data_IF_715900561429
#
_entry.id   IF_715900561429
#
_cell.length_a   1.000
_cell.length_b   1.000
_cell.length_c   1.000
_cell.angle_alpha   90.00
_cell.angle_beta   90.00
_cell.angle_gamma   90.00
#
_symmetry.space_group_name_H-M   'P 1'
#
loop_
_entity.id
_entity.type
_entity.pdbx_description
1 polymer ?
#
# COMPACT_ATOMS: atom_id res chain seq x y z
N UNK A 1 -8.75 -2.19 1.61
CA UNK A 1 -8.20 -1.73 2.70
C UNK A 1 -9.24 -2.81 3.42
N UNK A 2 -9.66 -3.90 3.43
CA UNK A 2 -10.25 -5.03 4.08
C UNK A 2 -9.72 -5.14 5.50
N UNK A 3 -8.84 -5.76 5.73
CA UNK A 3 -7.85 -6.55 6.74
C UNK A 3 -7.27 -5.30 7.61
N UNK A 4 -6.99 -3.96 6.97
CA UNK A 4 -6.99 -2.93 7.64
C UNK A 4 -8.47 -2.50 8.79
N UNK A 5 -9.83 -2.23 8.02
CA UNK A 5 -10.59 -1.84 8.44
C UNK A 5 -11.54 -2.92 9.62
N UNK A 6 -11.30 -4.19 9.12
CA UNK A 6 -11.25 -5.37 10.07
C UNK A 6 -10.10 -5.53 11.36
N UNK A 7 -9.08 -5.01 11.31
CA UNK A 7 -8.25 -5.09 12.15
C UNK A 7 -8.85 -3.49 13.27
N UNK A 8 -9.07 -2.41 12.51
CA UNK A 8 -9.34 -1.77 13.33
C UNK A 8 -10.81 -1.91 14.45
N UNK A 9 -11.56 -2.55 13.96
CA UNK A 9 -12.97 -2.54 14.33
C UNK A 9 -12.55 -3.46 15.38
N UNK A 10 -11.89 -4.06 15.30
CA UNK A 10 -11.29 -5.29 16.51
C UNK A 10 -10.49 -5.20 17.62
N UNK A 11 -9.89 -3.88 17.74
CA UNK A 11 -8.67 -2.96 17.99
C UNK A 11 -7.56 -4.06 17.91
N UNK A 12 -7.26 -4.24 16.86
CA UNK A 12 -5.96 -4.98 16.33
C UNK A 12 -5.27 -4.25 15.70
N UNK A 13 -3.49 -4.20 16.36
CA UNK A 13 -3.01 -3.69 15.98
C UNK A 13 -2.43 -4.01 14.70
N UNK A 14 -2.50 -2.97 13.83
CA UNK A 14 -1.31 -3.43 12.47
C UNK A 14 -0.40 -2.80 11.63
N UNK A 15 0.41 -3.72 11.48
CA UNK A 15 2.13 -3.32 11.54
C UNK A 15 2.22 -3.52 9.93
N UNK A 16 2.70 -2.95 9.40
CA UNK A 16 3.49 -3.33 7.90
C UNK A 16 4.87 -3.11 7.65
N UNK A 17 5.12 -4.76 7.46
CA UNK A 17 6.74 -4.80 7.27
C UNK A 17 7.22 -4.74 6.13
N UNK A 18 7.89 -3.41 5.94
CA UNK A 18 8.47 -3.34 4.11
C UNK A 18 9.72 -2.52 4.15
N UNK A 19 10.82 -2.40 2.98
CA UNK A 19 12.04 -2.04 3.31
C UNK A 19 11.85 -0.59 3.06
N UNK A 20 12.74 0.66 3.43
CA UNK A 20 12.22 1.94 2.66
C UNK A 20 12.38 2.39 1.49
N UNK A 21 13.03 1.34 0.32
CA UNK A 21 13.57 1.19 -1.04
C UNK A 21 11.51 1.45 -1.95
N UNK A 22 10.93 0.90 -1.11
CA UNK A 22 9.71 0.65 -1.71
C UNK A 22 8.75 1.61 -1.84
N UNK A 23 9.61 2.41 -0.88
CA UNK A 23 8.89 4.31 -0.47
C UNK A 23 9.05 4.73 -1.86
N UNK A 24 7.72 5.65 -2.57
CA UNK A 24 7.50 6.73 -4.06
C UNK A 24 7.40 7.77 -3.22
N UNK A 25 8.67 8.77 -3.83
CA UNK A 25 9.07 10.00 -3.36
C UNK A 25 7.77 10.52 -4.09
N UNK A 26 7.17 10.35 -5.10
CA UNK A 26 6.52 11.08 -5.99
C UNK A 26 4.84 11.58 -5.25
N UNK A 27 4.69 10.28 -4.73
CA UNK A 27 3.61 10.55 -3.61
C UNK A 27 3.78 12.00 -2.75
N UNK A 28 4.85 12.16 -2.21
CA UNK A 28 4.96 13.67 -1.49
C UNK A 28 4.48 14.82 -2.26
N UNK A 29 4.36 14.38 -3.63
CA UNK A 29 3.61 15.87 -4.38
C UNK A 29 2.48 15.69 -5.24
N UNK A 30 1.82 14.63 -4.81
CA UNK A 30 0.38 14.16 -4.58
C UNK A 30 0.06 13.73 -6.27
N UNK A 31 1.44 13.37 -6.81
CA UNK A 31 1.17 11.96 -7.34
C UNK A 31 0.43 11.02 -7.13
N UNK A 32 -0.49 9.97 -7.47
CA UNK A 32 -1.18 8.67 -7.25
C UNK A 32 -0.71 7.59 -8.32
N UNK A 33 -0.04 6.42 -7.21
CA UNK A 33 0.10 5.38 -8.33
C UNK A 33 -1.28 5.18 -8.75
N UNK A 34 -1.54 4.53 -10.06
CA UNK A 34 -2.31 3.79 -10.72
C UNK A 34 -2.27 2.29 -10.41
N UNK A 35 -3.44 1.70 -9.92
CA UNK A 35 -3.48 0.20 -9.75
C UNK A 35 -3.74 -0.42 -10.69
N UNK A 36 -2.73 -1.31 -10.92
CA UNK A 36 -2.27 -2.66 -12.11
C UNK A 36 -3.78 -3.29 -12.11
N UNK A 37 -4.20 -3.40 -13.22
CA UNK A 37 -5.43 -4.05 -13.84
C UNK A 37 -4.72 -5.11 -14.75
N UNK A 38 -5.04 -6.64 -13.82
CA UNK A 38 -4.32 -7.88 -14.42
C UNK A 38 -5.37 -8.30 -15.79
N UNK A 39 -5.34 -9.76 -15.97
CA UNK A 39 -6.03 -10.53 -17.25
C UNK A 39 -6.91 -10.84 -16.41
N UNK A 40 -8.53 -10.78 -16.75
CA UNK A 40 -9.75 -11.30 -16.48
C UNK A 40 -9.43 -12.58 -15.86
N UNK A 41 -9.36 -12.95 -17.28
CA UNK A 41 -9.05 -15.03 -17.40
C UNK A 41 -8.31 -15.20 -15.87
N UNK A 42 -7.18 -14.01 -15.30
CA UNK A 42 -7.03 -14.90 -14.35
C UNK A 42 -8.04 -15.39 -12.98
N UNK A 43 -8.88 -14.69 -12.99
CA UNK A 43 -10.26 -14.70 -12.28
C UNK A 43 -11.58 -16.05 -12.10
N UNK A 44 -11.50 -15.25 -13.97
CA UNK A 44 -12.30 -16.11 -14.73
C UNK A 44 -11.92 -16.71 -15.99
N UNK A 45 -11.08 -18.00 -16.09
CA UNK A 45 -11.21 -18.41 -17.48
C UNK A 45 -12.02 -18.83 -18.44
N UNK A 46 -13.27 -18.78 -18.49
CA UNK A 46 -14.13 -19.12 -19.06
C UNK A 46 -15.84 -18.32 -18.72
N UNK A 47 -15.38 -17.28 -18.21
CA UNK A 47 -16.60 -15.81 -18.42
C UNK A 47 -17.20 -16.01 -19.87
N UNK A 48 -18.56 -16.40 -19.13
CA UNK A 48 -19.73 -16.04 -20.66
C UNK A 48 -19.41 -14.46 -21.72
N UNK A 49 -19.33 -14.50 -22.39
CA UNK A 49 -19.29 -13.61 -23.47
C UNK A 49 -20.36 -12.39 -22.55
N UNK A 50 -19.65 -11.08 -22.77
CA UNK A 50 -20.64 -9.76 -22.19
C UNK A 50 -20.39 -9.20 -20.79
N UNK A 51 -19.56 -10.54 -20.26
CA UNK A 51 -19.48 -9.59 -19.13
C UNK A 51 -18.37 -9.25 -18.63
N UNK A 52 -18.11 -8.28 -17.91
CA UNK A 52 -16.87 -7.23 -17.65
C UNK A 52 -16.15 -7.55 -16.18
N UNK A 53 -15.04 -7.87 -16.19
CA UNK A 53 -14.23 -8.68 -15.04
C UNK A 53 -13.16 -7.82 -14.57
N UNK A 54 -13.07 -6.90 -13.53
CA UNK A 54 -12.18 -6.30 -13.22
C UNK A 54 -11.51 -6.93 -11.82
N UNK A 55 -10.10 -6.99 -12.62
CA UNK A 55 -9.09 -7.71 -11.84
C UNK A 55 -7.97 -6.79 -11.86
N UNK A 56 -7.88 -6.31 -10.07
CA UNK A 56 -7.30 -5.01 -9.65
C UNK A 56 -6.02 -5.91 -8.74
N UNK A 57 -4.99 -5.71 -9.06
CA UNK A 57 -3.94 -6.54 -8.69
C UNK A 57 -3.70 -5.96 -7.29
N UNK A 58 -3.40 -4.87 -6.61
CA UNK A 58 -3.75 -4.31 -5.68
C UNK A 58 -4.97 -3.27 -4.61
N UNK A 59 -4.79 -3.02 -3.28
CA UNK A 59 -5.69 -2.36 -2.90
C UNK A 59 -5.12 -0.95 -2.39
N UNK A 60 -5.75 0.13 -1.76
CA UNK A 60 -5.07 1.20 -1.42
C UNK A 60 -5.72 1.26 0.14
N UNK A 61 -4.42 1.21 1.24
CA UNK A 61 -4.89 1.12 2.32
C UNK A 61 -4.97 3.04 3.31
N UNK A 62 -5.90 3.32 3.82
CA UNK A 62 -5.62 4.50 4.49
C UNK A 62 -4.24 4.46 5.60
N UNK A 63 -3.59 5.47 5.66
CA UNK A 63 -2.42 5.30 6.22
C UNK A 63 -2.57 5.40 7.80
N UNK A 64 -3.83 6.22 8.25
CA UNK A 64 -4.27 6.29 9.67
C UNK A 64 -4.99 5.16 10.10
N UNK A 65 -5.09 4.19 9.55
CA UNK A 65 -5.26 2.63 9.92
C UNK A 65 -3.73 1.79 10.39
N UNK A 66 -2.92 2.54 10.10
CA UNK A 66 -1.25 1.84 10.09
C UNK A 66 -0.47 1.92 11.43
N UNK A 67 -0.42 0.81 12.57
CA UNK A 67 -0.22 1.46 13.90
C UNK A 67 1.42 1.75 13.73
N UNK A 68 1.97 1.07 12.73
CA UNK A 68 3.71 0.85 12.60
C UNK A 68 4.09 0.38 10.94
N UNK A 69 4.94 1.39 10.48
CA UNK A 69 6.18 0.62 9.80
C UNK A 69 7.03 -0.20 10.35
N UNK A 70 7.18 -1.10 10.08
CA UNK A 70 8.68 -1.97 10.33
C UNK A 70 9.68 -1.83 8.99
N UNK A 71 10.83 -1.27 9.24
CA UNK A 71 11.72 -1.50 8.24
C UNK A 71 13.23 -1.80 8.85
N UNK A 72 14.70 -1.25 7.96
CA UNK A 72 15.52 -1.60 8.18
C UNK A 72 16.11 -0.45 8.82
N UNK A 73 15.46 1.08 8.72
CA UNK A 73 15.67 2.31 9.52
C UNK A 73 14.87 2.61 10.68
N UNK A 74 13.81 1.22 10.96
CA UNK A 74 13.03 1.15 12.55
C UNK A 74 11.86 0.77 12.64
N UNK A 75 11.37 1.29 13.51
CA UNK A 75 9.39 1.12 13.99
C UNK A 75 9.02 2.26 14.03
N UNK A 76 8.15 3.24 12.63
CA UNK A 76 7.72 4.35 13.14
C UNK A 76 6.47 4.52 12.53
N UNK A 77 5.60 5.80 12.68
CA UNK A 77 4.12 5.72 11.99
C UNK A 77 4.41 6.46 10.94
N UNK A 78 3.46 6.14 10.24
CA UNK A 78 3.86 6.10 8.47
C UNK A 78 4.19 7.89 7.92
N UNK A 79 3.81 9.08 8.82
CA UNK A 79 4.11 10.19 8.75
C UNK A 79 6.00 10.57 9.19
N UNK A 80 5.93 10.16 10.33
CA UNK A 80 7.44 9.71 10.83
C UNK A 80 8.46 8.82 10.06
N UNK A 81 8.01 7.89 9.20
CA UNK A 81 8.47 6.92 8.21
C UNK A 81 9.35 8.04 7.16
N UNK A 82 8.35 8.74 6.29
CA UNK A 82 8.13 9.69 5.37
C UNK A 82 9.87 10.26 6.37
N UNK A 83 9.76 11.31 6.67
CA UNK A 83 10.96 11.51 7.32
C UNK A 83 12.28 11.00 7.37
N UNK A 84 12.09 9.98 8.38
CA UNK A 84 13.57 8.95 8.35
C UNK A 84 13.81 8.69 6.83
N UNK A 85 12.72 8.03 6.11
CA UNK A 85 13.52 8.13 4.76
C UNK A 85 13.94 9.22 3.93
N UNK A 86 13.81 10.58 3.97
CA UNK A 86 14.35 11.74 3.33
C UNK A 86 15.73 11.76 4.40
N UNK A 87 15.82 11.72 5.63
CA UNK A 87 16.99 11.92 6.23
C UNK A 87 18.01 10.54 5.60
N UNK A 88 17.87 9.14 5.79
CA UNK A 88 18.88 8.23 5.21
C UNK A 88 19.04 8.66 3.59
N UNK A 89 18.08 8.62 2.81
CA UNK A 89 18.14 8.65 1.33
C UNK A 89 17.82 10.14 0.58
N UNK A 90 18.28 11.46 0.98
CA UNK A 90 17.95 12.41 0.71
C UNK A 90 17.72 12.80 -0.90
N UNK A 91 18.46 11.86 -2.08
CA UNK A 91 18.75 11.53 -3.21
C UNK A 91 17.71 11.42 -3.96
N UNK A 92 16.30 10.85 -3.12
CA UNK A 92 15.34 10.00 -3.76
C UNK A 92 14.10 11.26 -3.77
N UNK A 93 14.40 12.97 -3.47
CA UNK A 93 13.68 13.67 -3.22
C UNK A 93 14.28 14.74 -3.86
#
# INVERSE_FOLDING_TARGET
ELFAEVAEKWDVSLYVCTDSWKFDPKSVFGYEEEIEKREAKEVWPTAPKGIKINNFAFEKVNPDLITGIISELGIYKPEIFVEEIKRAHPWMF
#
